data_IF_497950672768
#
_entry.id   IF_497950672768
#
_cell.length_a   1.000
_cell.length_b   1.000
_cell.length_c   1.000
_cell.angle_alpha   90.00
_cell.angle_beta   90.00
_cell.angle_gamma   90.00
#
_symmetry.space_group_name_H-M   'P 1'
#
loop_
_entity.id
_entity.type
_entity.pdbx_description
1 polymer ?
#
# COMPACT_ATOMS: atom_id res chain seq x y z
N UNK A 1 41.50 -3.98 4.05
CA UNK A 1 40.30 -3.67 5.13
C UNK A 1 39.85 -3.86 3.83
N UNK A 2 37.90 -4.45 4.35
CA UNK A 2 37.10 -4.84 3.48
C UNK A 2 35.87 -4.03 3.10
N UNK A 3 36.18 -3.73 1.74
CA UNK A 3 35.06 -2.71 1.33
C UNK A 3 33.30 -3.33 1.07
N UNK A 4 33.30 -4.44 1.48
CA UNK A 4 31.74 -4.95 1.64
C UNK A 4 31.35 -4.69 3.46
N UNK A 5 32.21 -4.40 4.40
CA UNK A 5 31.49 -3.99 5.65
C UNK A 5 31.55 -2.14 5.53
N UNK A 6 32.14 -1.73 4.79
CA UNK A 6 31.53 -0.32 4.60
C UNK A 6 30.44 0.28 3.91
N UNK A 7 30.30 -0.59 2.96
CA UNK A 7 28.99 -0.54 2.25
C UNK A 7 27.60 -1.13 3.63
N UNK A 8 27.60 -2.14 4.02
CA UNK A 8 27.05 -2.52 5.20
C UNK A 8 27.03 -1.09 6.07
N UNK A 9 27.90 -0.86 6.79
CA UNK A 9 27.68 0.01 7.93
C UNK A 9 27.43 1.62 6.92
N UNK A 10 27.09 2.02 5.95
CA UNK A 10 26.72 2.80 5.10
C UNK A 10 25.14 2.44 4.71
N UNK A 11 25.01 1.48 4.49
CA UNK A 11 23.00 1.45 4.22
C UNK A 11 22.69 1.16 5.47
N UNK A 12 23.19 0.72 6.59
CA UNK A 12 22.84 0.96 7.94
C UNK A 12 22.63 2.07 8.88
N UNK A 13 23.13 2.81 7.99
CA UNK A 13 23.34 4.92 8.42
C UNK A 13 21.76 4.91 7.87
N UNK A 14 21.89 4.84 6.74
CA UNK A 14 20.73 5.14 5.24
C UNK A 14 19.82 5.01 6.14
N UNK A 15 19.48 3.26 6.58
CA UNK A 15 18.35 3.13 7.17
C UNK A 15 18.06 3.90 8.50
N UNK A 16 18.40 4.73 8.98
CA UNK A 16 18.57 5.47 10.25
C UNK A 16 17.84 7.06 9.89
N UNK A 17 18.21 7.23 8.35
CA UNK A 17 17.76 8.95 7.99
C UNK A 17 15.98 8.89 7.64
N UNK A 18 15.31 9.39 8.47
CA UNK A 18 14.19 9.53 7.96
C UNK A 18 13.47 10.61 6.41
N UNK A 19 12.89 9.90 6.05
CA UNK A 19 12.67 10.69 4.22
C UNK A 19 12.66 12.03 4.17
N UNK A 20 12.10 12.72 5.62
CA UNK A 20 12.78 14.00 5.67
C UNK A 20 14.00 14.13 6.00
N UNK A 21 15.16 13.65 6.22
CA UNK A 21 16.64 14.15 6.06
C UNK A 21 16.82 13.37 4.42
N UNK A 22 16.35 12.54 3.86
CA UNK A 22 16.94 12.16 2.75
C UNK A 22 16.74 13.53 1.51
N UNK A 23 15.63 13.75 1.68
CA UNK A 23 14.69 15.05 0.98
C UNK A 23 15.52 16.48 1.20
N UNK A 24 15.95 16.57 2.64
CA UNK A 24 16.94 17.81 3.03
C UNK A 24 18.82 17.83 2.45
N UNK A 25 19.12 16.14 1.88
CA UNK A 25 20.52 16.26 1.61
C UNK A 25 20.34 15.94 0.16
N UNK A 26 19.29 15.73 -0.15
CA UNK A 26 19.05 15.63 -1.77
C UNK A 26 19.08 17.06 -2.25
N UNK A 27 19.98 17.21 -3.27
CA UNK A 27 20.11 18.42 -4.61
C UNK A 27 18.92 18.61 -5.14
N UNK A 28 18.59 19.94 -4.45
CA UNK A 28 17.23 20.33 -4.94
C UNK A 28 16.91 19.88 -6.68
N UNK A 29 18.07 20.32 -7.85
CA UNK A 29 18.16 19.91 -8.72
C UNK A 29 18.00 18.57 -8.97
N UNK A 30 18.31 17.75 -8.28
CA UNK A 30 18.33 16.15 -8.59
C UNK A 30 17.14 15.84 -8.61
N UNK A 31 16.09 16.53 -7.38
CA UNK A 31 14.83 16.20 -7.13
C UNK A 31 14.02 16.69 -8.38
N UNK A 32 13.82 18.15 -8.69
CA UNK A 32 13.36 19.01 -9.65
C UNK A 32 13.73 17.94 -11.05
N UNK A 33 14.92 17.73 -11.63
CA UNK A 33 15.29 16.62 -12.75
C UNK A 33 14.15 15.33 -12.46
N UNK A 34 14.31 15.02 -11.17
CA UNK A 34 13.56 13.49 -10.95
C UNK A 34 12.02 13.69 -11.74
N UNK A 35 11.14 14.55 -11.04
CA UNK A 35 10.11 14.62 -10.91
C UNK A 35 9.67 15.71 -12.31
N UNK A 36 10.69 15.89 -12.84
CA UNK A 36 10.34 16.58 -14.45
C UNK A 36 10.64 15.45 -15.19
N UNK A 37 11.95 14.14 -15.57
CA UNK A 37 11.57 12.89 -16.00
C UNK A 37 10.31 12.51 -15.84
N UNK A 38 9.82 12.14 -14.13
CA UNK A 38 8.52 11.50 -13.83
C UNK A 38 7.14 11.92 -15.00
N UNK A 39 6.84 13.50 -14.62
CA UNK A 39 5.84 14.17 -15.31
C UNK A 39 6.48 14.39 -16.98
N UNK A 40 7.53 14.14 -17.75
CA UNK A 40 7.80 14.37 -19.02
C UNK A 40 7.57 12.94 -19.91
N UNK A 41 6.49 11.59 -19.31
CA UNK A 41 6.76 10.56 -19.87
C UNK A 41 5.06 11.25 -20.76
N UNK A 42 5.00 12.07 -21.60
CA UNK A 42 3.76 11.69 -22.81
C UNK A 42 4.67 11.84 -24.20
N UNK A 43 5.29 10.99 -24.75
CA UNK A 43 6.16 10.48 -25.93
C UNK A 43 5.95 11.10 -26.77
N UNK A 44 6.63 11.76 -27.30
CA UNK A 44 6.51 12.49 -28.91
C UNK A 44 6.20 11.40 -29.65
N UNK A 45 5.16 11.47 -30.76
CA UNK A 45 4.89 10.94 -31.79
C UNK A 45 6.05 10.54 -32.78
N UNK A 46 6.96 9.66 -32.69
CA UNK A 46 7.74 10.25 -33.97
C UNK A 46 7.23 9.74 -35.26
N UNK A 47 7.69 10.63 -36.15
CA UNK A 47 7.64 10.71 -37.59
C UNK A 47 8.77 9.58 -38.04
N UNK A 48 8.48 8.67 -38.66
CA UNK A 48 8.75 7.49 -39.20
C UNK A 48 10.34 8.13 -40.21
N UNK A 49 11.35 8.21 -40.21
CA UNK A 49 12.24 8.13 -41.62
C UNK A 49 12.53 6.53 -42.39
N UNK A 50 12.51 6.95 -43.66
CA UNK A 50 12.68 5.64 -44.55
C UNK A 50 14.59 5.85 -44.85
N UNK A 51 15.09 4.17 -44.87
CA UNK A 51 16.48 4.10 -45.47
C UNK A 51 17.59 4.73 -44.81
N UNK A 52 18.65 3.66 -44.76
CA UNK A 52 19.20 2.17 -45.61
C UNK A 52 20.01 1.45 -44.49
N UNK A 53 20.12 0.28 -45.72
CA UNK A 53 21.08 -0.49 -45.00
C UNK A 53 22.37 -0.36 -44.86
N UNK A 54 22.91 -1.08 -43.84
CA UNK A 54 24.94 -0.70 -43.51
C UNK A 54 25.53 -0.49 -42.46
N UNK A 55 26.13 -1.53 -41.88
CA UNK A 55 27.19 -1.38 -40.72
C UNK A 55 26.81 -1.54 -39.17
N UNK A 56 27.34 -2.14 -38.23
CA UNK A 56 27.34 -2.64 -37.05
C UNK A 56 27.97 -1.91 -36.15
N UNK A 57 28.03 -1.42 -35.20
CA UNK A 57 29.05 -1.07 -34.41
C UNK A 57 28.49 -1.00 -33.01
N UNK A 58 28.21 -1.50 -31.82
CA UNK A 58 28.37 -1.49 -30.38
C UNK A 58 28.35 0.26 -29.55
N UNK A 59 27.06 0.00 -29.30
CA UNK A 59 26.92 0.56 -27.68
C UNK A 59 25.68 -0.20 -26.95
N UNK A 60 26.07 -0.81 -26.33
CA UNK A 60 25.26 -1.31 -25.25
C UNK A 60 25.79 -0.49 -23.70
N UNK A 61 24.60 -0.10 -23.08
CA UNK A 61 25.04 0.94 -22.03
C UNK A 61 23.58 1.96 -21.55
N UNK A 62 22.97 1.31 -20.55
CA UNK A 62 22.31 1.96 -20.02
C UNK A 62 20.69 2.69 -20.20
N UNK A 63 19.91 1.85 -19.98
CA UNK A 63 18.15 2.72 -19.87
C UNK A 63 17.47 1.21 -19.17
N UNK A 64 17.26 1.07 -18.17
CA UNK A 64 16.42 0.36 -17.27
C UNK A 64 16.08 1.15 -16.22
N UNK A 65 16.60 2.02 -15.63
CA UNK A 65 16.14 2.45 -14.20
C UNK A 65 15.02 3.36 -13.77
N UNK A 66 14.61 3.49 -14.78
CA UNK A 66 13.46 5.05 -15.14
C UNK A 66 11.80 4.33 -15.14
N UNK A 67 11.63 3.41 -15.49
CA UNK A 67 9.97 2.89 -15.56
C UNK A 67 9.34 2.33 -14.33
N UNK A 68 9.97 2.21 -13.59
CA UNK A 68 8.96 1.90 -12.29
C UNK A 68 8.31 2.77 -11.48
N UNK A 69 8.68 4.15 -11.36
CA UNK A 69 8.81 5.11 -10.43
C UNK A 69 7.30 6.21 -10.97
N UNK A 70 7.01 6.06 -12.39
CA UNK A 70 6.06 6.92 -12.85
C UNK A 70 4.79 6.69 -13.15
N UNK A 71 4.87 5.32 -12.91
CA UNK A 71 3.38 4.48 -13.58
C UNK A 71 2.27 4.69 -11.86
N UNK A 72 3.11 4.32 -10.87
CA UNK A 72 2.32 4.55 -9.41
C UNK A 72 1.38 5.85 -9.29
N UNK A 73 1.79 7.00 -9.84
CA UNK A 73 1.21 8.20 -9.38
C UNK A 73 0.24 8.54 -10.16
N UNK A 74 0.25 7.86 -11.61
CA UNK A 74 -0.71 8.33 -12.29
C UNK A 74 -2.06 7.13 -12.39
N UNK A 75 -2.33 5.93 -11.86
CA UNK A 75 -3.09 5.25 -11.52
C UNK A 75 -3.96 5.45 -10.09
N UNK A 76 -4.31 6.20 -9.51
CA UNK A 76 -5.18 7.23 -8.42
C UNK A 76 -5.82 7.95 -8.76
N UNK A 77 -6.95 7.48 -9.23
CA UNK A 77 -8.19 8.82 -9.91
C UNK A 77 -8.62 9.34 -8.60
N UNK A 78 -9.10 10.67 -9.36
CA UNK A 78 -9.63 11.27 -8.08
C UNK A 78 -10.11 10.92 -7.11
N UNK A 79 -9.77 11.79 -5.65
CA UNK A 79 -9.81 11.32 -4.37
C UNK A 79 -10.89 10.54 -3.80
N UNK A 80 -12.53 10.18 -4.81
CA UNK A 80 -13.00 8.65 -4.68
C UNK A 80 -12.60 7.39 -4.81
N UNK A 81 -11.32 7.78 -5.22
CA UNK A 81 -10.88 6.34 -5.91
C UNK A 81 -9.82 5.35 -4.90
N UNK A 82 -9.00 5.87 -4.04
CA UNK A 82 -7.96 5.03 -3.21
C UNK A 82 -8.29 5.50 -2.11
N UNK A 83 -7.57 3.95 -1.11
CA UNK A 83 -8.79 4.04 0.08
C UNK A 83 -7.79 5.01 1.08
N UNK A 84 -6.36 4.86 0.85
CA UNK A 84 -5.50 5.35 1.47
C UNK A 84 -5.40 7.02 2.04
N UNK A 85 -4.99 7.10 2.99
CA UNK A 85 -5.23 8.88 3.63
C UNK A 85 -3.81 9.37 4.25
N UNK A 86 -3.17 10.26 3.22
CA UNK A 86 -2.42 11.05 4.22
C UNK A 86 -2.45 11.92 4.95
N UNK A 87 -2.14 11.32 5.83
CA UNK A 87 -2.33 12.10 7.72
C UNK A 87 -1.54 12.63 8.02
N UNK A 88 -0.87 14.04 7.99
CA UNK A 88 0.13 15.09 8.41
C UNK A 88 -0.02 15.39 9.84
N UNK A 89 1.12 14.98 10.22
CA UNK A 89 1.09 14.72 12.24
C UNK A 89 2.09 15.84 12.63
N UNK A 90 2.01 16.18 13.72
CA UNK A 90 2.89 17.24 14.15
C UNK A 90 4.26 17.58 13.88
N UNK A 91 5.01 16.87 13.43
CA UNK A 91 6.16 17.27 13.25
C UNK A 91 6.31 17.14 11.50
N UNK A 92 5.43 17.65 11.01
CA UNK A 92 5.47 17.51 9.39
C UNK A 92 5.68 16.38 8.47
N UNK A 93 5.62 15.41 9.38
CA UNK A 93 5.70 13.84 8.51
C UNK A 93 4.49 13.58 7.84
N UNK A 94 4.33 12.63 6.73
CA UNK A 94 2.76 12.38 6.22
C UNK A 94 2.87 11.24 6.34
N UNK A 95 2.08 10.49 7.46
CA UNK A 95 1.96 8.93 7.61
C UNK A 95 0.59 8.54 6.59
N UNK A 96 1.15 7.52 6.07
CA UNK A 96 0.05 6.49 4.79
C UNK A 96 -1.11 5.87 5.78
N UNK A 97 -2.01 6.35 6.12
CA UNK A 97 -3.20 5.77 7.09
C UNK A 97 -4.18 4.88 6.36
N UNK A 98 -4.03 3.54 6.29
CA UNK A 98 -5.11 2.65 6.13
C UNK A 98 -6.03 2.92 6.64
N UNK A 99 -7.69 3.26 5.51
CA UNK A 99 -8.76 3.70 6.48
C UNK A 99 -9.41 2.32 7.00
N UNK A 100 -10.13 2.77 8.24
CA UNK A 100 -10.21 1.36 9.36
C UNK A 100 -11.93 1.42 9.29
N UNK A 101 -12.47 3.38 9.38
CA UNK A 101 -13.87 3.38 10.07
C UNK A 101 -14.47 4.01 8.13
N UNK A 102 -13.47 4.81 7.39
CA UNK A 102 -13.85 5.23 5.94
C UNK A 102 -14.26 6.49 6.87
N UNK A 103 -13.91 6.76 7.98
CA UNK A 103 -13.70 8.62 8.02
C UNK A 103 -12.23 8.87 8.22
N UNK A 104 -12.12 9.95 7.22
CA UNK A 104 -10.55 10.24 7.02
C UNK A 104 -9.81 10.75 8.08
N UNK A 105 -10.50 11.53 8.85
CA UNK A 105 -10.22 12.60 10.06
C UNK A 105 -10.26 11.73 11.31
N UNK A 106 -11.36 10.93 11.57
CA UNK A 106 -11.20 9.96 12.64
C UNK A 106 -10.14 8.83 12.36
N UNK A 107 -9.71 8.40 11.09
CA UNK A 107 -8.74 7.25 11.01
C UNK A 107 -7.31 7.93 11.48
N UNK A 108 -7.29 9.24 10.58
CA UNK A 108 -5.48 10.00 10.88
C UNK A 108 -6.39 10.24 12.62
N UNK A 109 -7.38 10.93 13.23
CA UNK A 109 -6.68 11.28 14.95
C UNK A 109 -7.05 10.18 15.51
N UNK A 110 -6.85 8.74 15.60
CA UNK A 110 -6.22 7.40 15.88
C UNK A 110 -5.35 7.47 15.63
N UNK A 111 -4.30 7.62 14.39
CA UNK A 111 -3.17 7.17 14.06
C UNK A 111 -2.40 8.53 14.87
N UNK A 112 -2.50 9.83 15.07
CA UNK A 112 -2.59 11.01 15.81
C UNK A 112 -2.18 10.50 17.17
N UNK A 113 -3.20 10.10 17.53
CA UNK A 113 -3.07 9.45 19.03
C UNK A 113 -2.22 8.44 19.45
N UNK A 114 -2.10 7.32 18.49
CA UNK A 114 -1.16 6.24 18.40
C UNK A 114 0.25 6.78 17.88
N UNK A 115 0.71 7.98 17.59
CA UNK A 115 2.05 8.35 17.23
C UNK A 115 2.51 9.34 18.10
N UNK A 116 1.77 10.49 18.75
CA UNK A 116 2.08 11.27 19.42
C UNK A 116 1.86 11.10 20.97
N UNK A 117 0.66 9.69 21.04
CA UNK A 117 0.32 10.05 22.89
C UNK A 117 -0.46 11.02 22.94
N UNK A 118 -0.72 12.23 22.16
CA UNK A 118 -1.79 13.25 22.68
C UNK A 118 -2.96 13.09 21.38
N UNK A 119 -4.21 13.68 21.78
CA UNK A 119 -5.37 13.95 21.02
C UNK A 119 -5.20 14.81 19.91
N UNK A 120 -5.48 14.39 18.52
CA UNK A 120 -5.79 15.07 17.53
C UNK A 120 -5.99 17.00 17.29
N UNK A 121 -5.30 17.30 17.17
CA UNK A 121 -5.93 18.92 17.41
C UNK A 121 -7.19 18.92 15.97
N UNK A 122 -7.93 19.74 15.50
CA UNK A 122 -9.16 19.98 14.50
C UNK A 122 -8.25 19.76 13.02
N UNK A 123 -8.92 18.76 13.14
CA UNK A 123 -8.56 18.04 11.37
C UNK A 123 -9.19 18.63 10.17
N UNK A 124 -9.09 18.73 9.24
CA UNK A 124 -9.61 18.79 7.78
C UNK A 124 -9.35 17.84 6.93
N UNK A 125 -10.01 17.25 6.08
CA UNK A 125 -9.81 16.15 5.52
C UNK A 125 -10.11 17.03 3.87
N UNK A 126 -9.34 16.77 2.56
CA UNK A 126 -9.05 17.14 1.46
C UNK A 126 -8.78 15.91 0.37
N UNK A 127 -9.67 16.60 -0.42
CA UNK A 127 -9.21 15.33 -2.21
C UNK A 127 -8.08 16.48 -2.37
N UNK A 128 -6.77 15.39 -2.87
CA UNK A 128 -5.47 15.77 -3.23
C UNK A 128 -5.57 15.92 -4.69
N UNK A 129 -6.68 15.80 -5.22
CA UNK A 129 -6.53 15.53 -6.75
C UNK A 129 -6.10 14.92 -7.37
N UNK A 130 -5.50 13.22 -6.60
CA UNK A 130 -4.25 12.56 -7.22
C UNK A 130 -5.15 11.36 -6.70
N UNK A 131 -6.48 11.19 -6.76
CA UNK A 131 -7.06 10.32 -6.10
C UNK A 131 -7.20 9.59 -4.71
N UNK A 132 -6.32 10.64 -3.98
CA UNK A 132 -6.60 9.92 -2.17
C UNK A 132 -7.16 11.30 -1.38
N UNK A 133 -7.34 11.24 0.03
CA UNK A 133 -8.17 12.11 1.29
C UNK A 133 -6.42 12.03 1.52
N UNK A 134 -5.85 13.62 1.97
CA UNK A 134 -5.19 13.90 2.90
C UNK A 134 -5.73 14.98 3.88
N UNK A 135 -5.44 14.93 5.31
CA UNK A 135 -5.66 15.21 6.25
C UNK A 135 -4.95 16.39 7.33
N UNK A 136 -4.82 17.32 7.09
CA UNK A 136 -4.16 18.31 7.94
C UNK A 136 -5.27 18.89 9.04
N UNK A 137 -3.98 19.32 9.82
CA UNK A 137 -4.34 20.30 11.25
C UNK A 137 -5.14 21.45 10.30
N UNK A 138 -6.50 21.96 11.19
CA UNK A 138 -7.37 23.29 10.77
C UNK A 138 -6.17 24.36 10.93
N UNK A 139 -6.66 25.19 10.14
CA UNK A 139 -5.70 26.24 9.55
C UNK A 139 -4.62 26.20 8.59
N UNK A 140 -4.26 25.23 8.29
CA UNK A 140 -3.32 24.67 7.84
C UNK A 140 -3.56 25.04 6.06
N UNK A 141 -2.47 25.85 5.58
CA UNK A 141 -3.07 25.72 3.72
C UNK A 141 -2.85 24.64 3.13
N UNK A 142 -4.28 23.95 2.55
CA UNK A 142 -3.83 22.97 1.86
C UNK A 142 -2.72 23.17 0.82
N UNK A 143 -1.94 22.12 -0.09
CA UNK A 143 -1.76 22.25 -0.93
C UNK A 143 -2.17 22.57 -2.38
N UNK A 144 -1.65 23.52 -3.36
CA UNK A 144 -2.34 23.64 -4.84
C UNK A 144 -2.79 22.65 -5.52
N UNK A 145 -4.84 22.84 -6.04
CA UNK A 145 -5.92 22.17 -6.45
C UNK A 145 -6.03 21.09 -5.32
N UNK A 146 -6.44 20.99 -3.87
CA UNK A 146 -6.79 20.36 -2.97
C UNK A 146 -8.02 20.98 -2.92
N UNK A 147 -9.52 20.28 -2.60
CA UNK A 147 -10.12 20.70 -2.58
C UNK A 147 -11.01 19.68 -0.80
N UNK A 148 -11.03 21.01 -0.21
CA UNK A 148 -11.85 20.73 1.14
C UNK A 148 -13.23 19.84 1.04
N UNK A 149 -12.81 18.62 1.72
CA UNK A 149 -14.21 17.72 1.48
C UNK A 149 -14.99 18.04 3.14
N UNK A 150 -16.60 17.99 2.90
CA UNK A 150 -17.62 18.62 3.93
C UNK A 150 -17.29 17.44 5.11
N UNK A 151 -17.37 17.98 6.38
CA UNK A 151 -17.72 16.87 7.26
C UNK A 151 -18.00 16.18 8.01
N UNK A 152 -18.01 14.59 7.78
CA UNK A 152 -18.64 13.29 7.31
C UNK A 152 -18.52 12.97 6.16
N UNK A 153 -17.94 13.72 5.21
CA UNK A 153 -17.78 12.55 4.25
C UNK A 153 -16.76 11.36 4.70
N UNK A 154 -17.48 10.20 4.30
CA UNK A 154 -16.98 9.01 4.30
C UNK A 154 -16.30 8.40 2.94
N UNK A 155 -15.28 7.60 3.22
CA UNK A 155 -15.17 6.77 2.11
C UNK A 155 -15.42 4.87 1.96
N UNK A 156 -16.16 4.78 0.57
CA UNK A 156 -17.06 3.47 0.80
C UNK A 156 -16.17 2.31 1.54
N UNK A 157 -17.09 1.61 2.58
CA UNK A 157 -16.27 0.72 3.33
C UNK A 157 -16.14 -0.60 2.68
N UNK A 158 -17.26 -0.68 1.50
CA UNK A 158 -17.38 -1.79 0.84
C UNK A 158 -15.61 -2.01 -0.04
N UNK A 159 -15.51 -0.65 -0.43
CA UNK A 159 -14.16 -0.81 -0.97
C UNK A 159 -13.04 -0.50 -0.40
N UNK A 160 -12.88 -0.17 1.38
CA UNK A 160 -11.90 -0.27 2.06
C UNK A 160 -11.84 -2.03 2.45
N UNK A 161 -12.97 -2.70 2.43
CA UNK A 161 -12.97 -4.23 2.65
C UNK A 161 -12.23 -4.81 1.68
N UNK A 162 -12.21 -4.43 0.11
CA UNK A 162 -12.07 -4.82 -0.55
C UNK A 162 -10.46 -4.87 -0.96
N UNK A 163 -9.68 -3.30 -0.10
CA UNK A 163 -8.41 -3.22 -0.47
C UNK A 163 -7.65 -4.02 0.84
N UNK A 164 -8.31 -3.91 1.78
CA UNK A 164 -7.63 -4.82 2.77
C UNK A 164 -7.77 -6.59 2.84
N UNK A 165 -9.05 -7.00 2.29
CA UNK A 165 -8.48 -8.35 1.34
C UNK A 165 -7.95 -8.85 0.54
N UNK A 166 -7.42 -8.00 -0.15
CA UNK A 166 -6.27 -7.89 -1.48
C UNK A 166 -4.83 -7.48 -0.59
N UNK A 167 -4.88 -6.57 0.30
CA UNK A 167 -3.62 -6.50 0.63
C UNK A 167 -2.81 -7.09 1.83
N UNK A 168 -3.85 -8.56 2.06
CA UNK A 168 -3.79 -9.10 3.30
C UNK A 168 -2.76 -10.58 2.76
N UNK A 169 -1.82 -10.39 4.02
CA UNK A 169 -0.37 -10.77 3.69
C UNK A 169 -0.91 -12.53 4.05
N UNK A 170 -2.26 -12.55 4.98
CA UNK A 170 -2.00 -14.00 5.68
C UNK A 170 -3.20 -14.61 3.89
N UNK A 171 -4.12 -14.29 3.94
CA UNK A 171 -4.96 -15.37 2.16
C UNK A 171 -4.82 -14.07 1.25
N UNK A 172 -4.79 -12.83 1.01
CA UNK A 172 -5.20 -12.19 -0.05
C UNK A 172 -3.75 -12.26 -1.44
N UNK A 173 -3.64 -11.29 -1.73
CA UNK A 173 -2.62 -10.63 -3.01
C UNK A 173 -1.34 -11.06 -2.48
N UNK A 174 -0.80 -10.33 -1.48
CA UNK A 174 0.31 -10.09 -0.80
C UNK A 174 1.01 -11.10 0.08
N UNK A 175 0.15 -12.30 0.35
CA UNK A 175 0.44 -13.62 0.95
C UNK A 175 1.58 -14.37 0.56
N UNK A 176 1.51 -14.30 -0.89
CA UNK A 176 2.87 -15.10 -1.66
C UNK A 176 3.33 -14.73 -2.94
N UNK A 177 4.47 -15.21 -3.43
CA UNK A 177 4.53 -14.52 -5.19
C UNK A 177 3.26 -14.79 -6.09
N UNK A 178 2.02 -14.51 -6.40
CA UNK A 178 0.76 -14.78 -7.32
C UNK A 178 0.75 -14.55 -8.41
N UNK A 179 0.82 -16.25 -9.69
CA UNK A 179 0.90 -15.51 -10.97
C UNK A 179 -0.36 -15.00 -11.09
N UNK A 180 -0.76 -14.26 -12.08
CA UNK A 180 -1.45 -13.65 -12.44
C UNK A 180 -2.65 -14.34 -12.57
N UNK A 181 -2.91 -15.47 -13.34
CA UNK A 181 -4.21 -16.53 -12.84
C UNK A 181 -4.64 -16.62 -11.72
N UNK A 182 -4.10 -16.68 -10.74
CA UNK A 182 -4.63 -17.14 -9.64
C UNK A 182 -4.85 -16.01 -9.03
N UNK A 183 -4.25 -14.43 -9.08
CA UNK A 183 -4.70 -13.53 -8.25
C UNK A 183 -5.72 -13.21 -9.36
N UNK A 184 -6.12 -12.93 -10.19
CA UNK A 184 -7.40 -12.66 -10.94
C UNK A 184 -8.18 -13.25 -10.23
N UNK A 185 -8.42 -14.85 -10.22
CA UNK A 185 -9.62 -15.57 -9.76
C UNK A 185 -9.47 -15.23 -8.12
N UNK A 186 -8.33 -15.03 -7.42
CA UNK A 186 -9.06 -14.74 -6.13
C UNK A 186 -9.79 -13.36 -5.88
N UNK A 187 -9.06 -12.18 -6.86
CA UNK A 187 -9.68 -10.74 -7.18
C UNK A 187 -11.64 -10.74 -7.29
N UNK A 188 -11.80 -11.57 -8.30
CA UNK A 188 -12.93 -12.08 -9.48
C UNK A 188 -14.17 -12.61 -7.94
N UNK A 189 -13.15 -13.42 -6.81
CA UNK A 189 -14.08 -13.82 -5.87
C UNK A 189 -14.48 -12.56 -4.51
N UNK A 190 -13.03 -12.05 -4.47
CA UNK A 190 -13.74 -11.21 -3.03
C UNK A 190 -14.61 -10.07 -3.67
N UNK A 191 -14.32 -9.61 -4.90
CA UNK A 191 -15.44 -8.48 -6.03
C UNK A 191 -16.70 -9.41 -5.71
N UNK A 192 -16.76 -10.81 -5.82
CA UNK A 192 -18.35 -11.38 -6.00
C UNK A 192 -18.70 -11.56 -4.43
N UNK A 193 -17.97 -11.57 -3.54
CA UNK A 193 -18.30 -12.09 -1.80
C UNK A 193 -18.98 -10.34 -1.44
N UNK A 194 -17.91 -9.40 -2.03
CA UNK A 194 -18.74 -7.93 -1.53
C UNK A 194 -19.84 -7.42 -2.05
N UNK A 195 -20.15 -8.17 -3.35
CA UNK A 195 -21.15 -7.83 -3.77
C UNK A 195 -21.42 -6.71 -5.04
N UNK A 196 -19.89 -6.47 -5.57
CA UNK A 196 -18.90 -5.82 -6.27
C UNK A 196 -19.00 -6.10 -7.86
N UNK A 197 -20.59 -6.72 -8.59
CA UNK A 197 -20.71 -7.17 -9.71
C UNK A 197 -20.62 -6.39 -10.84
N UNK A 198 -20.83 -5.10 -10.73
CA UNK A 198 -20.56 -4.21 -11.81
C UNK A 198 -19.15 -3.86 -11.94
N UNK A 199 -18.01 -4.32 -11.31
CA UNK A 199 -16.86 -4.13 -11.19
C UNK A 199 -16.22 -4.55 -12.09
N UNK A 200 -14.66 -4.83 -12.78
CA UNK A 200 -14.13 -5.38 -13.85
C UNK A 200 -12.70 -5.58 -12.90
N UNK A 201 -12.26 -6.87 -13.68
CA UNK A 201 -10.59 -7.32 -13.52
C UNK A 201 -9.86 -6.83 -14.58
N UNK A 202 -9.12 -5.83 -14.87
CA UNK A 202 -8.09 -5.88 -15.45
C UNK A 202 -6.58 -5.98 -15.57
N UNK A 203 -5.59 -5.98 -16.00
CA UNK A 203 -4.10 -6.59 -16.18
C UNK A 203 -3.41 -5.41 -16.99
N UNK A 204 -2.66 -4.59 -16.46
CA UNK A 204 -1.59 -4.47 -17.31
C UNK A 204 -0.66 -5.31 -18.14
N UNK A 205 -0.07 -4.71 -18.89
CA UNK A 205 1.21 -5.51 -20.21
C UNK A 205 2.08 -5.99 -19.15
N UNK A 206 1.77 -7.70 -19.78
CA UNK A 206 2.94 -8.04 -18.78
C UNK A 206 2.22 -9.35 -18.69
N UNK A 207 3.11 -10.38 -17.68
CA UNK A 207 2.49 -11.63 -17.47
C UNK A 207 3.13 -12.06 -15.80
N UNK A 208 2.79 -12.22 -15.18
CA UNK A 208 3.48 -12.69 -13.47
C UNK A 208 3.46 -13.57 -13.95
N UNK A 209 4.72 -14.83 -13.27
CA UNK A 209 4.42 -16.80 -13.14
C UNK A 209 4.67 -16.71 -11.98
N UNK A 210 4.32 -16.22 -10.94
CA UNK A 210 4.60 -16.40 -9.06
C UNK A 210 5.96 -16.71 -8.95
N UNK A 211 6.89 -16.77 -9.47
CA UNK A 211 8.61 -16.77 -9.37
C UNK A 211 9.31 -15.74 -9.35
N UNK A 212 9.76 -15.18 -10.61
CA UNK A 212 10.03 -13.73 -10.59
C UNK A 212 9.40 -12.83 -10.92
N UNK A 213 8.14 -12.69 -11.30
CA UNK A 213 7.46 -11.69 -11.38
C UNK A 213 6.00 -12.01 -10.67
N UNK A 214 5.47 -11.34 -9.67
CA UNK A 214 4.30 -11.41 -9.03
C UNK A 214 3.30 -10.43 -9.39
N UNK A 215 2.14 -11.01 -9.19
CA UNK A 215 0.78 -9.82 -9.15
C UNK A 215 0.81 -9.30 -7.87
N UNK A 216 0.73 -7.88 -8.44
CA UNK A 216 0.06 -6.54 -7.32
C UNK A 216 -1.10 -6.15 -7.76
N UNK A 217 -2.05 -5.03 -7.22
CA UNK A 217 -3.17 -4.61 -7.73
C UNK A 217 -3.17 -2.91 -7.56
N UNK A 218 -4.31 -2.56 -8.13
CA UNK A 218 -4.28 -1.25 -7.75
C UNK A 218 -6.02 -1.15 -8.18
N UNK A 219 -6.83 -0.30 -7.39
CA UNK A 219 -8.14 0.26 -7.03
C UNK A 219 -8.31 1.11 -8.06
N UNK A 220 -9.20 1.28 -8.85
CA UNK A 220 -9.90 2.26 -9.67
C UNK A 220 -11.21 2.95 -9.41
N UNK A 221 -11.67 3.09 -8.52
CA UNK A 221 -13.23 3.05 -8.14
C UNK A 221 -13.84 4.21 -9.03
N UNK A 222 -13.14 5.18 -9.66
CA UNK A 222 -14.03 5.96 -10.69
C UNK A 222 -14.25 4.99 -11.87
N UNK A 223 -13.64 4.15 -12.05
CA UNK A 223 -14.06 3.54 -13.16
C UNK A 223 -14.33 2.28 -13.46
N UNK A 224 -14.37 1.55 -11.90
CA UNK A 224 -14.95 0.55 -10.97
C UNK A 224 -13.64 -0.88 -11.55
N UNK A 225 -12.94 -0.44 -11.77
CA UNK A 225 -11.93 -1.57 -11.86
C UNK A 225 -10.58 -1.80 -11.26
N UNK A 226 -10.83 -3.01 -10.70
CA UNK A 226 -9.31 -3.61 -10.18
C UNK A 226 -8.50 -3.90 -11.25
N UNK A 227 -7.27 -3.46 -11.68
CA UNK A 227 -5.91 -3.19 -12.12
C UNK A 227 -5.06 -4.09 -11.86
N UNK A 228 -4.59 -5.58 -11.87
CA UNK A 228 -3.46 -6.28 -12.05
C UNK A 228 -2.21 -5.78 -12.19
N UNK A 229 -1.29 -6.10 -11.58
CA UNK A 229 0.16 -5.09 -12.05
C UNK A 229 1.20 -6.54 -12.02
N UNK A 230 1.76 -6.80 -12.86
CA UNK A 230 2.62 -7.78 -13.05
C UNK A 230 3.91 -6.83 -12.07
N UNK A 231 4.46 -7.16 -11.30
CA UNK A 231 6.02 -6.41 -11.04
C UNK A 231 6.84 -7.21 -11.00
N UNK A 232 8.21 -7.04 -11.52
CA UNK A 232 9.00 -7.89 -11.21
C UNK A 232 9.39 -8.30 -9.49
N UNK A 233 9.79 -9.35 -9.41
CA UNK A 233 9.78 -10.01 -7.84
C UNK A 233 11.32 -9.25 -7.40
N UNK A 234 11.25 -8.36 -6.84
CA UNK A 234 12.34 -7.15 -5.87
C UNK A 234 12.57 -7.77 -4.83
N UNK A 235 14.17 -7.79 -4.54
CA UNK A 235 13.84 -8.40 -3.40
C UNK A 235 13.44 -8.13 -1.49
N UNK A 236 12.25 -7.24 -1.72
CA UNK A 236 11.39 -7.30 -0.71
C UNK A 236 11.23 -8.69 -0.01
N UNK A 237 12.01 -9.22 0.93
CA UNK A 237 12.06 -9.88 1.83
C UNK A 237 11.20 -9.73 3.10
N UNK A 238 10.47 -10.09 2.71
CA UNK A 238 9.51 -10.50 3.90
C UNK A 238 10.17 -10.47 5.10
N UNK A 239 9.47 -9.58 6.30
CA UNK A 239 10.62 -10.48 7.32
C UNK A 239 9.89 -11.70 7.53
N UNK A 240 10.88 -12.60 8.09
CA UNK A 240 10.89 -13.80 8.48
C UNK A 240 9.67 -14.21 9.39
N UNK A 241 9.65 -13.05 10.62
CA UNK A 241 8.55 -13.44 11.77
C UNK A 241 7.33 -12.81 11.26
N UNK A 242 7.60 -12.01 10.63
CA UNK A 242 5.84 -11.64 10.00
C UNK A 242 5.65 -12.61 9.05
N UNK A 243 6.09 -13.52 8.49
CA UNK A 243 5.79 -14.56 7.35
C UNK A 243 5.17 -15.62 8.32
N UNK A 244 5.96 -16.22 9.70
CA UNK A 244 6.02 -16.96 10.72
C UNK A 244 4.54 -16.62 11.12
N UNK A 245 4.62 -15.12 11.54
CA UNK A 245 2.79 -15.08 12.31
C UNK A 245 1.49 -15.23 11.27
N UNK A 246 1.86 -14.82 9.89
CA UNK A 246 1.15 -14.54 8.65
C UNK A 246 0.73 -16.28 8.69
N UNK A 247 1.24 -17.03 8.86
CA UNK A 247 1.45 -18.65 8.73
C UNK A 247 0.31 -18.93 10.16
N UNK A 248 0.96 -18.57 11.08
CA UNK A 248 0.17 -19.11 12.48
C UNK A 248 -1.17 -19.09 12.03
N UNK A 249 -1.73 -17.51 11.87
CA UNK A 249 -2.71 -17.15 11.65
C UNK A 249 -4.10 -17.87 11.03
N UNK A 250 -3.19 -18.18 9.00
CA UNK A 250 -3.76 -19.05 8.29
C UNK A 250 -4.07 -20.21 8.76
N UNK A 251 -2.99 -20.79 9.17
CA UNK A 251 -3.32 -22.20 10.07
C UNK A 251 -4.44 -22.59 11.01
N UNK A 252 -4.66 -21.76 11.63
CA UNK A 252 -5.12 -21.18 13.09
C UNK A 252 -6.74 -21.23 12.60
N UNK A 253 -7.19 -19.98 11.78
CA UNK A 253 -8.66 -19.90 11.47
C UNK A 253 -8.96 -20.45 10.35
N UNK A 254 -7.96 -21.58 9.45
CA UNK A 254 -8.70 -22.73 8.81
C UNK A 254 -9.72 -23.32 9.50
N UNK A 255 -8.50 -23.76 11.09
CA UNK A 255 -9.23 -25.01 11.71
C UNK A 255 -9.92 -24.74 12.95
N UNK A 256 -10.02 -23.46 13.21
CA UNK A 256 -10.94 -22.78 14.42
C UNK A 256 -12.20 -21.66 13.76
N UNK A 257 -12.99 -21.69 14.38
CA UNK A 257 -14.23 -21.26 14.45
C UNK A 257 -14.56 -20.02 15.45
N UNK A 258 -13.49 -19.11 15.67
CA UNK A 258 -13.32 -18.74 17.10
C UNK A 258 -14.17 -17.50 16.90
N UNK A 259 -14.50 -16.72 18.19
CA UNK A 259 -14.51 -15.44 18.64
C UNK A 259 -13.87 -14.82 18.63
N UNK A 260 -13.90 -13.50 18.54
CA UNK A 260 -13.31 -12.38 18.06
C UNK A 260 -12.33 -12.23 19.07
N UNK A 261 -12.09 -12.36 20.38
CA UNK A 261 -11.37 -12.21 21.27
C UNK A 261 -10.75 -12.92 21.88
N UNK A 262 -11.15 -14.20 21.29
CA UNK A 262 -9.84 -15.68 21.28
C UNK A 262 -9.02 -15.24 20.49
N UNK A 263 -9.25 -14.88 18.86
CA UNK A 263 -8.80 -14.97 18.42
C UNK A 263 -7.73 -13.35 18.19
N UNK A 264 -8.08 -12.62 18.61
CA UNK A 264 -7.05 -11.92 19.06
C UNK A 264 -5.84 -11.86 20.29
N UNK A 265 -6.89 -12.94 20.86
CA UNK A 265 -5.51 -13.37 22.17
C UNK A 265 -5.01 -14.37 21.51
N UNK A 266 -5.03 -15.18 20.40
CA UNK A 266 -4.40 -16.13 19.28
C UNK A 266 -3.38 -14.80 18.40
N UNK A 267 -3.59 -13.78 17.88
CA UNK A 267 -3.19 -13.57 17.07
C UNK A 267 -1.49 -12.67 17.78
N UNK A 268 -2.21 -11.88 19.15
CA UNK A 268 -0.75 -11.33 20.30
C UNK A 268 0.20 -12.74 20.51
N UNK A 269 -0.45 -13.95 20.62
CA UNK A 269 0.64 -14.96 21.01
C UNK A 269 1.23 -15.57 19.95
N UNK A 270 0.44 -15.67 18.37
CA UNK A 270 1.40 -15.76 17.44
C UNK A 270 2.63 -14.92 17.00
N UNK A 271 2.45 -13.67 17.47
CA UNK A 271 3.03 -12.81 16.98
C UNK A 271 4.50 -12.57 18.09
N UNK A 272 4.33 -12.69 19.33
CA UNK A 272 5.38 -13.05 20.34
C UNK A 272 6.01 -14.49 20.13
N UNK A 273 5.32 -16.00 19.47
CA UNK A 273 6.07 -16.69 18.91
C UNK A 273 6.97 -16.71 17.91
N UNK A 274 6.26 -15.92 17.30
CA UNK A 274 7.29 -15.55 16.13
C UNK A 274 7.95 -14.42 16.21
N UNK A 275 8.26 -14.08 17.18
CA UNK A 275 9.38 -12.98 17.49
C UNK A 275 9.17 -11.32 16.73
N UNK A 276 8.13 -10.93 16.93
CA UNK A 276 7.23 -9.81 16.67
C UNK A 276 7.15 -9.11 17.89
N UNK A 277 7.66 -7.97 18.13
CA UNK A 277 8.13 -6.73 18.89
C UNK A 277 6.53 -6.49 19.40
N UNK A 278 5.98 -6.51 20.78
CA UNK A 278 4.83 -5.87 20.67
C UNK A 278 4.72 -4.59 20.03
N UNK A 279 5.64 -3.39 20.29
CA UNK A 279 5.19 -1.97 19.44
C UNK A 279 5.18 -2.18 18.34
N UNK A 280 5.24 -3.20 17.36
CA UNK A 280 5.75 -3.62 16.04
C UNK A 280 4.35 -4.14 15.93
N UNK A 281 3.26 -4.11 17.04
CA UNK A 281 1.99 -5.16 16.07
C UNK A 281 0.57 -4.23 16.62
N UNK A 282 -0.33 -3.87 15.82
CA UNK A 282 -1.32 -3.64 15.60
C UNK A 282 -2.75 -4.74 15.88
N UNK A 283 -3.24 -4.85 16.48
CA UNK A 283 -4.78 -5.34 16.61
C UNK A 283 -5.55 -4.63 15.99
N UNK A 284 -6.66 -5.01 15.72
CA UNK A 284 -7.92 -4.49 15.35
C UNK A 284 -9.34 -5.04 15.33
N UNK A 285 -10.02 -5.14 16.24
CA UNK A 285 -11.16 -5.78 16.46
C UNK A 285 -12.42 -5.53 15.59
N UNK A 286 -12.97 -5.71 14.45
CA UNK A 286 -14.50 -5.21 14.25
C UNK A 286 -15.25 -6.29 14.82
N UNK A 287 -16.74 -5.73 14.95
CA UNK A 287 -17.62 -6.88 15.40
C UNK A 287 -18.31 -6.89 14.25
N UNK A 288 -17.96 -8.10 13.84
CA UNK A 288 -19.30 -8.93 11.92
C UNK A 288 -20.33 -9.41 12.85
N UNK A 289 -21.78 -8.81 13.06
CA UNK A 289 -22.85 -9.75 14.04
C UNK A 289 -22.72 -10.75 12.11
N UNK A 290 -23.12 -10.60 11.46
CA UNK A 290 -23.35 -11.69 10.38
C UNK A 290 -22.09 -12.71 10.59
N UNK A 291 -20.87 -12.26 10.55
CA UNK A 291 -19.80 -13.46 10.64
C UNK A 291 -19.98 -15.23 10.98
N UNK A 292 -20.17 -15.93 10.54
CA UNK A 292 -20.58 -17.16 11.12
C UNK A 292 -18.45 -17.76 11.68
N UNK A 293 -17.30 -16.87 11.57
CA UNK A 293 -16.42 -17.08 12.36
C UNK A 293 -15.85 -16.24 11.90
N UNK A 294 -14.36 -15.78 13.03
CA UNK A 294 -13.77 -14.80 12.74
C UNK A 294 -12.19 -15.12 11.90
N UNK A 295 -12.61 -13.95 10.54
CA UNK A 295 -11.48 -13.63 9.92
C UNK A 295 -10.80 -12.93 10.04
N UNK A 296 -9.25 -12.90 9.80
CA UNK A 296 -8.16 -11.94 10.08
C UNK A 296 -7.43 -11.72 8.52
N UNK A 297 -7.30 -10.27 8.59
CA UNK A 297 -6.62 -9.74 7.67
C UNK A 297 -5.21 -8.76 8.26
N UNK A 298 -4.06 -9.45 7.39
CA UNK A 298 -2.58 -8.98 8.06
C UNK A 298 -2.05 -7.83 7.10
N UNK A 299 -1.81 -6.45 7.33
CA UNK A 299 -1.25 -5.74 6.48
C UNK A 299 0.52 -5.24 7.49
N UNK A 300 1.05 -4.50 6.34
CA UNK A 300 2.81 -4.44 6.88
C UNK A 300 2.63 -2.81 5.96
N UNK A 301 2.73 -2.26 7.01
CA UNK A 301 2.91 -0.76 6.50
C UNK A 301 3.53 0.14 7.63
N UNK A 302 5.11 -0.22 7.88
CA UNK A 302 6.00 -0.19 9.55
C UNK A 302 5.89 -0.41 10.44
N UNK A 303 4.36 -1.43 10.35
CA UNK A 303 3.98 -2.09 11.47
C UNK A 303 3.13 -3.07 11.04
N UNK A 304 2.95 -4.45 11.78
CA UNK A 304 2.06 -5.71 11.86
C UNK A 304 0.78 -5.35 12.14
N UNK A 305 0.01 -4.76 10.85
CA UNK A 305 -1.56 -4.93 11.61
C UNK A 305 -2.13 -5.65 11.24
N UNK A 306 -2.79 -6.51 12.41
CA UNK A 306 -3.33 -7.57 12.42
C UNK A 306 -5.21 -7.53 12.42
N UNK A 307 -6.28 -7.33 11.56
CA UNK A 307 -7.06 -6.59 11.59
C UNK A 307 -8.87 -7.98 11.40
N UNK A 308 -9.25 -8.24 12.55
CA UNK A 308 -9.57 -9.34 12.91
C UNK A 308 -11.48 -9.07 12.50
N UNK A 309 -12.50 -9.61 11.73
CA UNK A 309 -13.91 -9.42 11.79
C UNK A 309 -14.61 -10.40 12.04
N UNK A 310 -15.40 -10.29 12.97
CA UNK A 310 -15.82 -11.74 13.51
C UNK A 310 -17.02 -11.35 14.55
N UNK A 311 -17.46 -12.32 15.41
CA UNK A 311 -18.63 -12.21 16.44
C UNK A 311 -18.36 -12.08 17.42
N UNK A 312 -18.20 -11.67 18.34
CA UNK A 312 -17.97 -11.68 19.91
C UNK A 312 -19.04 -12.86 20.30
#
# INVERSE_FOLDING_TARGET
>A
MNTEHRTQEYIRRLSLISDHEVGLQADPDARQALFEQITATAAPRAKRPRMTRGLVAVFAGVAVAAAGGAAWAGLTGSGDGGPANGCHIADGSISVVKPITGDPVADCAAEWKRETGADAPPLVAYDNGHGGTDVVTAGTLPDKGWTRLEPGVSQDPTLIELDAALDDRIDGLRSDCLPLAVARTATERELSRLGLHDWSVTTERGAADGTDTCTYYSLDAVTRRVVLVPVEHGTTSVDPALASLARALREHLRDSCDPLETAADYAREAAARAGVEPAALVVSEITDAKAACTRAEMRVDGRAEVILRGRR
#
